data_IF_198128000499
#
_entry.id   IF_198128000499
#
_cell.length_a   1.000
_cell.length_b   1.000
_cell.length_c   1.000
_cell.angle_alpha   90.00
_cell.angle_beta   90.00
_cell.angle_gamma   90.00
#
_symmetry.space_group_name_H-M   'P 1'
#
loop_
_entity.id
_entity.type
_entity.pdbx_description
1 polymer ?
#
# COMPACT_ATOMS: atom_id res chain seq x y z
N UNK A 1 -11.95 -4.33 -0.34
CA UNK A 1 -10.52 -4.83 0.19
C UNK A 1 -9.58 -3.84 0.50
N UNK A 2 -9.18 -4.24 1.58
CA UNK A 2 -8.07 -3.15 2.51
C UNK A 2 -6.76 -3.05 1.91
N UNK A 3 -6.14 -2.72 1.17
CA UNK A 3 -4.90 -2.48 0.66
C UNK A 3 -3.80 -3.03 1.51
N UNK A 4 -2.89 -3.76 1.87
CA UNK A 4 -2.27 -3.86 2.72
C UNK A 4 -0.34 -3.65 2.29
N UNK A 5 0.51 -3.42 3.00
CA UNK A 5 2.02 -3.33 2.85
C UNK A 5 2.51 -4.48 3.40
N UNK A 6 3.53 -5.19 2.91
CA UNK A 6 4.61 -4.49 1.89
C UNK A 6 3.54 -5.08 0.11
N UNK A 7 3.99 -4.05 -0.63
CA UNK A 7 3.68 -3.72 -2.24
C UNK A 7 4.64 -4.05 -2.39
N UNK A 8 5.04 -4.85 -4.00
CA UNK A 8 6.14 -5.03 -4.14
C UNK A 8 6.11 -4.46 -5.80
N UNK A 9 7.03 -3.81 -6.23
CA UNK A 9 7.32 -3.67 -7.34
C UNK A 9 8.75 -3.57 -8.16
N UNK A 10 8.47 -3.37 -9.78
CA UNK A 10 9.93 -3.27 -10.09
C UNK A 10 10.36 -1.50 -9.60
N UNK A 11 11.24 -1.41 -9.08
CA UNK A 11 12.02 -0.24 -9.07
C UNK A 11 11.89 1.02 -10.22
N UNK A 12 12.37 0.69 -11.60
CA UNK A 12 12.16 1.40 -12.79
C UNK A 12 10.76 1.68 -12.80
N UNK A 13 10.03 0.62 -13.05
CA UNK A 13 8.43 1.16 -13.65
C UNK A 13 7.73 1.67 -12.30
N UNK A 14 8.13 1.33 -11.12
CA UNK A 14 7.78 2.24 -10.08
C UNK A 14 7.61 3.99 -10.01
N UNK A 15 9.41 4.37 -10.46
CA UNK A 15 9.81 5.68 -10.47
C UNK A 15 8.71 6.26 -12.03
N UNK A 16 9.29 5.25 -12.85
CA UNK A 16 8.70 6.34 -14.30
C UNK A 16 6.90 6.77 -13.48
N UNK A 17 6.39 5.74 -13.06
CA UNK A 17 4.57 5.53 -12.62
C UNK A 17 5.03 6.96 -11.62
N UNK A 18 5.30 7.26 -10.52
CA UNK A 18 5.26 8.47 -9.95
C UNK A 18 6.01 9.23 -10.46
N UNK A 19 7.10 9.38 -11.44
CA UNK A 19 7.31 10.72 -12.26
C UNK A 19 6.29 11.18 -13.05
N UNK A 20 5.32 10.58 -13.75
CA UNK A 20 4.24 10.49 -14.27
C UNK A 20 3.17 10.92 -13.49
N UNK A 21 2.71 10.95 -12.81
CA UNK A 21 1.93 11.22 -11.62
C UNK A 21 1.98 12.90 -11.52
N UNK A 22 3.30 13.03 -10.83
CA UNK A 22 4.13 14.46 -10.43
C UNK A 22 3.58 15.33 -11.92
N UNK A 23 4.12 14.76 -12.79
CA UNK A 23 3.58 15.92 -13.94
C UNK A 23 2.11 16.25 -14.79
N UNK A 24 1.57 15.19 -13.92
CA UNK A 24 0.04 14.85 -14.32
C UNK A 24 -0.77 15.86 -12.77
N UNK A 25 -0.33 16.21 -12.51
CA UNK A 25 -0.72 16.13 -11.08
C UNK A 25 -1.95 15.36 -10.05
N UNK A 26 -1.72 14.17 -10.79
CA UNK A 26 -2.25 12.95 -9.98
C UNK A 26 -1.70 12.39 -8.53
N UNK A 27 -1.97 12.51 -7.86
CA UNK A 27 -2.24 11.87 -6.61
C UNK A 27 -2.71 9.99 -6.11
N UNK A 28 -2.23 9.46 -5.82
CA UNK A 28 -2.62 7.85 -6.00
C UNK A 28 -2.69 7.97 -4.35
N UNK A 29 -3.06 6.85 -3.72
CA UNK A 29 -3.19 6.98 -2.36
C UNK A 29 -2.22 5.59 -2.08
N UNK A 30 -2.05 4.83 -3.04
CA UNK A 30 -0.96 3.76 -2.68
C UNK A 30 -0.56 3.12 -3.75
N UNK A 31 1.04 2.40 -4.13
CA UNK A 31 1.78 2.31 -5.03
C UNK A 31 0.86 1.48 -6.30
N UNK A 32 -0.09 0.61 -5.62
CA UNK A 32 -0.73 -0.52 -6.43
C UNK A 32 -2.20 0.44 -7.44
N UNK A 33 -2.48 1.42 -7.06
CA UNK A 33 -3.50 2.18 -7.49
C UNK A 33 -2.43 3.04 -8.55
N UNK A 34 -1.67 3.57 -8.40
CA UNK A 34 -0.53 4.32 -9.08
C UNK A 34 0.04 3.52 -10.26
N UNK A 35 -0.13 2.01 -10.11
CA UNK A 35 0.73 1.45 -11.43
C UNK A 35 -0.96 0.92 -12.22
N UNK A 36 -1.96 0.83 -11.95
CA UNK A 36 -3.16 0.53 -12.56
C UNK A 36 -3.43 1.43 -13.26
N UNK A 37 -3.20 2.59 -12.76
CA UNK A 37 -3.55 4.44 -13.48
C UNK A 37 -2.73 3.99 -14.95
N UNK A 38 -1.21 3.90 -15.04
CA UNK A 38 -0.47 3.78 -15.72
C UNK A 38 -0.39 2.35 -16.74
N UNK A 39 -2.09 1.59 -16.67
CA UNK A 39 -2.30 0.27 -17.39
C UNK A 39 -1.13 -1.04 -17.28
N UNK A 40 -0.41 -0.74 -16.25
CA UNK A 40 0.04 -2.10 -15.35
C UNK A 40 -0.92 -3.08 -14.30
N UNK A 41 -0.76 -3.94 -14.92
CA UNK A 41 -1.69 -5.08 -14.34
C UNK A 41 -0.96 -5.78 -12.46
N UNK A 42 -1.73 -5.28 -11.54
CA UNK A 42 -1.36 -5.60 -10.53
C UNK A 42 -2.07 -6.72 -9.55
N UNK A 43 -1.18 -7.99 -9.57
CA UNK A 43 -1.62 -9.06 -8.77
C UNK A 43 -1.84 -8.69 -6.90
N UNK A 44 -2.36 -9.50 -6.82
CA UNK A 44 -3.24 -9.59 -5.19
C UNK A 44 -2.80 -10.75 -4.49
N UNK A 45 -1.92 -11.03 -3.54
CA UNK A 45 -2.01 -11.88 -2.15
C UNK A 45 -3.00 -12.00 -0.66
N UNK A 46 -3.11 -12.76 -0.46
CA UNK A 46 -4.12 -12.65 0.38
C UNK A 46 -3.04 -12.49 1.47
N UNK A 47 -3.27 -11.58 2.41
CA UNK A 47 -2.92 -10.93 3.20
C UNK A 47 -3.51 -11.23 4.81
N UNK A 48 -2.68 -11.23 5.94
CA UNK A 48 -3.28 -11.58 7.43
C UNK A 48 -3.72 -10.43 7.92
N UNK A 49 -5.51 -10.60 8.22
CA UNK A 49 -5.86 -8.99 8.85
C UNK A 49 -5.41 -8.93 9.92
N UNK A 50 -4.30 -9.69 10.68
CA UNK A 50 -3.15 -8.51 11.81
C UNK A 50 -2.57 -7.79 11.59
N UNK A 51 -2.05 -7.99 9.90
CA UNK A 51 -0.97 -6.75 9.38
C UNK A 51 -2.21 -5.32 9.30
N UNK A 52 -2.50 -4.87 10.75
CA UNK A 52 -3.45 -3.83 10.76
C UNK A 52 -2.43 -2.44 10.48
N UNK A 53 -3.10 -1.04 10.26
CA UNK A 53 -2.65 0.13 9.83
C UNK A 53 -2.68 0.77 11.54
N UNK A 54 -2.03 1.23 12.31
CA UNK A 54 -2.13 2.02 13.25
C UNK A 54 -2.35 3.22 13.08
N UNK A 55 -3.37 3.45 12.99
CA UNK A 55 -3.88 5.01 12.66
C UNK A 55 -4.47 6.05 13.84
N UNK A 56 -5.02 5.24 14.75
CA UNK A 56 -5.69 6.38 15.86
C UNK A 56 -4.71 5.54 17.31
N UNK A 57 -4.95 6.12 18.44
CA UNK A 57 -4.32 5.62 19.73
C UNK A 57 -4.86 4.75 20.06
N UNK A 58 -6.14 4.27 19.82
CA UNK A 58 -7.18 3.17 20.07
C UNK A 58 -6.31 1.84 19.72
N UNK A 59 -5.67 2.25 18.89
CA UNK A 59 -5.20 0.66 18.06
C UNK A 59 -3.84 -0.28 18.38
N UNK A 60 -3.44 0.76 19.45
CA UNK A 60 -2.34 0.74 20.09
C UNK A 60 -2.41 -0.94 20.99
N UNK A 61 -3.46 -0.25 22.02
CA UNK A 61 -4.53 -1.17 22.85
C UNK A 61 -4.66 -2.70 22.23
N UNK A 62 -5.22 -2.49 21.12
CA UNK A 62 -5.24 -3.75 20.26
C UNK A 62 -4.36 -4.57 19.89
N UNK A 63 -2.79 -3.56 19.03
CA UNK A 63 -1.73 -3.81 18.64
C UNK A 63 -0.87 -4.61 19.76
N UNK A 64 -1.08 -4.10 21.14
CA UNK A 64 -0.24 -4.65 22.39
C UNK A 64 -1.00 -6.26 22.92
N UNK A 65 -1.91 -6.66 22.12
CA UNK A 65 -2.49 -7.71 22.93
C UNK A 65 -1.96 -8.85 21.78
N UNK A 66 -1.65 -8.33 20.58
CA UNK A 66 -1.54 -9.43 19.51
C UNK A 66 -0.15 -9.88 19.49
N UNK A 67 0.46 -8.81 20.06
CA UNK A 67 2.19 -8.64 20.08
C UNK A 67 2.91 -9.47 20.94
N UNK A 68 2.43 -9.22 22.21
CA UNK A 68 2.77 -9.59 23.62
C UNK A 68 2.25 -10.90 24.33
N UNK A 69 2.23 -11.32 23.51
CA UNK A 69 2.03 -12.98 23.70
C UNK A 69 2.72 -13.68 24.52
#
# INVERSE_FOLDING_TARGET
WHAQTPQAFKRKILLECHMRARAEGFVATDDASLLEKYGYKVGVLEGSYWNVKITYPEDLEFIRKILCK
#
